data_IF_235937271506
#
_entry.id   IF_235937271506
#
_cell.length_a   1.000
_cell.length_b   1.000
_cell.length_c   1.000
_cell.angle_alpha   90.00
_cell.angle_beta   90.00
_cell.angle_gamma   90.00
#
_symmetry.space_group_name_H-M   'P 1'
#
loop_
_entity.id
_entity.type
_entity.pdbx_description
1 polymer ?
#
# COMPACT_ATOMS: atom_id res chain seq x y z
N UNK A 1 8.38 -4.56 -19.44
CA UNK A 1 8.16 -5.64 -18.44
C UNK A 1 6.35 -4.75 -17.74
N UNK A 2 6.08 -6.77 -18.01
CA UNK A 2 4.86 -6.83 -17.12
C UNK A 2 4.55 -7.19 -15.82
N UNK A 3 4.08 -6.55 -14.75
CA UNK A 3 3.76 -6.31 -13.15
C UNK A 3 3.03 -7.31 -13.17
N UNK A 4 3.33 -8.90 -12.64
CA UNK A 4 2.61 -9.75 -12.10
C UNK A 4 2.69 -9.66 -10.63
N UNK A 5 1.71 -9.30 -9.45
CA UNK A 5 1.94 -9.22 -8.43
C UNK A 5 1.08 -9.43 -7.06
N UNK A 6 1.06 -8.66 -6.36
CA UNK A 6 -0.13 -9.14 -4.85
C UNK A 6 0.33 -7.74 -4.11
N UNK A 7 -1.16 -7.88 -3.20
CA UNK A 7 -1.16 -6.99 -1.83
C UNK A 7 -0.85 -7.24 -0.80
N UNK A 8 0.05 -6.45 0.07
CA UNK A 8 0.40 -7.33 1.40
C UNK A 8 0.16 -5.85 2.38
N UNK A 9 -1.01 -6.27 3.24
CA UNK A 9 -1.20 -5.38 3.64
C UNK A 9 -0.42 -5.56 5.08
N UNK A 10 0.34 -4.52 5.32
CA UNK A 10 1.36 -4.68 6.73
C UNK A 10 0.29 -4.87 8.23
N UNK A 11 0.35 -6.10 8.59
CA UNK A 11 -0.51 -5.91 9.76
C UNK A 11 0.26 -5.26 11.49
N UNK A 12 -0.35 -5.28 12.36
CA UNK A 12 0.25 -4.48 13.72
C UNK A 12 0.71 -5.33 14.36
N UNK A 13 0.70 -6.91 13.87
CA UNK A 13 2.19 -7.66 14.82
C UNK A 13 2.76 -8.39 13.49
N UNK A 14 4.00 -7.53 13.20
CA UNK A 14 4.75 -7.93 11.83
C UNK A 14 5.39 -9.41 12.38
N UNK A 15 5.03 -10.56 11.22
CA UNK A 15 6.05 -11.78 11.52
C UNK A 15 7.68 -11.30 11.82
N UNK A 16 8.03 -12.44 12.18
CA UNK A 16 9.66 -12.22 12.17
C UNK A 16 10.39 -12.01 10.82
N UNK A 17 11.33 -11.57 10.58
CA UNK A 17 11.70 -11.55 8.98
C UNK A 17 11.96 -12.38 8.03
N UNK A 18 11.88 -13.63 8.82
CA UNK A 18 12.70 -15.01 8.49
C UNK A 18 11.19 -15.32 7.62
N UNK A 19 10.17 -15.69 8.66
CA UNK A 19 8.53 -15.84 8.47
C UNK A 19 7.91 -15.00 6.91
N UNK A 20 8.73 -13.72 6.74
CA UNK A 20 7.99 -12.87 6.20
C UNK A 20 8.62 -13.13 4.55
N UNK A 21 9.84 -13.22 4.78
CA UNK A 21 10.54 -14.14 3.89
C UNK A 21 10.11 -15.34 3.48
N UNK A 22 9.78 -15.99 3.71
CA UNK A 22 9.24 -17.29 3.45
C UNK A 22 7.95 -17.05 2.40
N UNK A 23 7.19 -16.33 3.07
CA UNK A 23 5.74 -15.81 2.70
C UNK A 23 5.85 -15.32 1.02
N UNK A 24 6.95 -14.54 1.12
CA UNK A 24 6.83 -13.83 -0.29
C UNK A 24 7.93 -14.56 -1.14
N UNK A 25 8.60 -15.40 -0.88
CA UNK A 25 9.27 -16.39 -1.75
C UNK A 25 7.77 -17.46 -2.25
N UNK A 26 7.32 -17.93 -1.31
CA UNK A 26 5.65 -19.00 -2.15
C UNK A 26 4.90 -18.15 -2.88
N UNK A 27 4.99 -16.42 -2.75
CA UNK A 27 4.26 -16.04 -3.70
C UNK A 27 4.92 -15.74 -5.24
N UNK A 28 6.85 -15.47 -4.89
CA UNK A 28 7.56 -15.89 -6.11
C UNK A 28 7.46 -17.23 -6.74
N UNK A 29 7.13 -18.46 -6.06
CA UNK A 29 6.89 -19.33 -6.56
C UNK A 29 5.75 -19.63 -7.80
N UNK A 30 4.56 -18.92 -7.17
CA UNK A 30 3.72 -18.56 -8.20
C UNK A 30 3.66 -17.51 -9.08
N UNK A 31 5.01 -17.26 -9.60
CA UNK A 31 5.38 -15.80 -10.70
C UNK A 31 4.85 -14.77 -9.96
N UNK A 32 4.91 -14.50 -8.86
CA UNK A 32 5.02 -13.35 -8.79
C UNK A 32 6.27 -12.34 -8.67
N UNK A 33 6.46 -11.20 -9.54
CA UNK A 33 7.81 -10.12 -9.55
C UNK A 33 7.36 -8.87 -8.73
N UNK A 34 6.36 -8.76 -8.35
CA UNK A 34 6.11 -7.30 -7.51
C UNK A 34 4.86 -7.36 -6.38
N UNK A 35 4.99 -6.60 -5.20
CA UNK A 35 4.36 -6.32 -3.98
C UNK A 35 3.98 -5.03 -3.56
N UNK A 36 2.65 -5.02 -3.74
CA UNK A 36 2.33 -3.61 -3.10
C UNK A 36 2.09 -3.77 -1.73
N UNK A 37 3.12 -3.08 -0.63
CA UNK A 37 3.16 -2.82 0.71
C UNK A 37 2.42 -1.95 0.50
N UNK A 38 1.62 -2.43 2.12
CA UNK A 38 0.37 -1.30 2.29
C UNK A 38 0.50 -0.84 3.80
N UNK A 39 0.56 -0.25 4.41
CA UNK A 39 1.21 -0.09 5.98
C UNK A 39 0.84 1.27 6.49
N UNK A 40 0.50 1.44 7.96
CA UNK A 40 0.09 2.71 8.52
C UNK A 40 1.72 2.87 9.19
N UNK A 41 2.28 2.35 9.61
CA UNK A 41 3.40 1.98 10.18
C UNK A 41 4.55 1.70 9.17
N UNK A 42 5.35 2.71 9.69
CA UNK A 42 7.16 3.10 8.56
C UNK A 42 8.21 1.99 8.64
N UNK A 43 8.11 2.04 9.92
CA UNK A 43 8.98 0.85 10.19
C UNK A 43 8.89 -0.64 9.86
N UNK A 44 7.84 -0.80 9.82
CA UNK A 44 7.26 -2.20 10.09
C UNK A 44 6.98 -2.26 8.10
N UNK A 45 6.28 -1.23 7.40
CA UNK A 45 6.10 -1.21 6.23
C UNK A 45 7.42 -0.86 5.53
N UNK A 46 8.86 -0.58 5.80
CA UNK A 46 10.12 -0.73 5.84
C UNK A 46 10.83 -2.06 5.90
N UNK A 47 10.31 -2.54 6.99
CA UNK A 47 11.11 -3.90 6.93
C UNK A 47 10.67 -5.16 6.13
N UNK A 48 9.15 -4.82 5.65
CA UNK A 48 8.52 -5.89 4.68
C UNK A 48 9.18 -5.52 2.94
N UNK A 49 9.12 -4.45 3.01
CA UNK A 49 9.62 -3.84 1.64
C UNK A 49 11.63 -4.24 1.41
N UNK A 50 11.82 -4.05 2.59
CA UNK A 50 13.61 -4.61 2.28
C UNK A 50 13.54 -6.32 2.42
N UNK A 51 12.59 -7.26 2.98
CA UNK A 51 12.53 -8.61 3.29
C UNK A 51 12.03 -8.82 1.76
N UNK A 52 10.90 -8.25 1.04
CA UNK A 52 10.64 -8.34 -0.17
C UNK A 52 11.82 -7.84 -2.01
N UNK A 53 12.39 -6.88 -1.47
CA UNK A 53 13.47 -6.84 -2.24
C UNK A 53 14.58 -7.36 -2.17
N UNK A 54 15.02 -8.02 -1.12
CA UNK A 54 16.11 -8.86 -0.97
C UNK A 54 15.56 -10.26 -1.60
N UNK A 55 14.72 -10.83 -1.78
CA UNK A 55 14.42 -11.38 -2.76
C UNK A 55 14.37 -11.18 -3.87
N UNK A 56 14.48 -9.98 -4.56
CA UNK A 56 14.40 -9.67 -5.92
C UNK A 56 12.89 -9.35 -6.52
N UNK A 57 11.84 -8.90 -5.21
CA UNK A 57 10.44 -8.76 -5.95
C UNK A 57 10.56 -6.99 -5.80
N UNK A 58 9.86 -6.67 -6.97
CA UNK A 58 9.52 -5.16 -7.17
C UNK A 58 8.83 -4.56 -6.08
N UNK A 59 8.60 -3.27 -5.54
CA UNK A 59 7.74 -3.19 -4.44
C UNK A 59 6.83 -2.07 -4.84
N UNK A 60 5.99 -1.66 -4.77
CA UNK A 60 4.92 -0.55 -4.58
C UNK A 60 4.46 -0.39 -3.11
N UNK A 61 5.34 0.75 -2.58
CA UNK A 61 5.55 1.14 -1.28
C UNK A 61 3.93 2.19 -1.16
N UNK A 62 2.68 1.74 -0.08
CA UNK A 62 1.87 2.41 -0.14
C UNK A 62 1.43 2.97 0.95
N UNK A 63 1.57 3.93 1.31
CA UNK A 63 0.66 4.40 2.71
C UNK A 63 -0.02 4.13 3.21
N UNK A 64 -1.01 4.11 4.22
CA UNK A 64 -2.39 3.70 4.59
C UNK A 64 -2.95 4.17 6.27
N UNK A 65 -3.16 5.26 6.00
CA UNK A 65 -3.67 5.92 7.21
C UNK A 65 -5.19 6.24 7.22
N UNK A 66 -6.04 5.25 7.90
CA UNK A 66 -7.51 5.52 7.52
C UNK A 66 -7.84 7.12 8.54
N UNK A 67 -8.95 8.16 8.17
CA UNK A 67 -9.67 8.95 8.96
C UNK A 67 -8.37 10.27 9.16
N UNK A 68 -7.25 10.00 8.71
CA UNK A 68 -6.15 11.52 8.76
C UNK A 68 -7.23 12.39 8.49
N UNK A 69 -6.79 13.48 8.70
CA UNK A 69 -6.97 14.88 8.06
C UNK A 69 -5.99 14.97 6.60
N UNK A 70 -6.17 16.12 5.56
CA UNK A 70 -5.35 16.48 4.73
C UNK A 70 -4.06 16.95 5.23
N UNK A 71 -3.63 17.44 6.08
CA UNK A 71 -2.71 17.57 6.83
C UNK A 71 -1.54 16.70 7.64
N UNK A 72 -2.24 15.94 8.50
CA UNK A 72 -1.88 14.41 9.06
C UNK A 72 -1.11 13.62 8.07
N UNK A 73 -2.36 13.61 7.00
CA UNK A 73 -1.87 12.57 5.77
C UNK A 73 -0.30 13.41 4.72
N UNK A 74 -0.75 14.75 5.14
CA UNK A 74 0.85 15.21 3.75
C UNK A 74 1.72 15.10 4.46
N UNK A 75 2.34 14.99 5.96
CA UNK A 75 3.43 14.57 6.75
C UNK A 75 3.66 13.13 6.56
N UNK A 76 2.65 12.68 6.70
CA UNK A 76 2.99 11.03 6.65
C UNK A 76 3.33 10.38 5.66
N UNK A 77 3.00 11.12 4.35
CA UNK A 77 3.19 10.71 2.71
C UNK A 77 4.82 11.10 2.39
N UNK A 78 5.27 12.20 3.22
CA UNK A 78 6.51 13.04 3.15
C UNK A 78 7.56 11.45 3.39
N UNK A 79 7.34 11.33 4.87
CA UNK A 79 8.01 10.22 5.67
C UNK A 79 8.01 9.06 4.64
N UNK A 80 6.69 8.41 4.06
CA UNK A 80 7.55 7.14 3.02
C UNK A 80 7.69 7.45 2.09
N UNK A 81 7.72 9.00 1.77
CA UNK A 81 8.20 9.14 0.15
C UNK A 81 9.82 9.16 0.32
N UNK A 82 10.18 9.82 1.27
CA UNK A 82 11.30 9.55 1.92
C UNK A 82 12.06 8.01 1.97
N UNK A 83 11.57 7.60 2.61
CA UNK A 83 11.87 5.97 2.78
C UNK A 83 11.71 5.29 1.43
N UNK A 84 10.78 5.57 0.66
CA UNK A 84 10.41 4.78 -0.89
C UNK A 84 12.11 5.43 -1.16
N UNK A 85 12.52 6.84 -1.54
CA UNK A 85 14.05 7.24 -1.62
C UNK A 85 15.26 6.01 -1.34
N UNK A 86 15.13 6.03 0.20
CA UNK A 86 16.08 5.34 0.86
C UNK A 86 16.59 3.46 -0.01
N UNK A 87 14.88 3.16 0.15
CA UNK A 87 14.71 1.85 -0.48
C UNK A 87 15.24 1.91 -2.42
N UNK A 88 15.24 2.98 -2.74
CA UNK A 88 15.86 2.75 -4.07
C UNK A 88 17.24 2.38 -4.16
N UNK A 89 17.56 3.86 -3.61
CA UNK A 89 19.08 3.63 -3.00
C UNK A 89 19.73 2.80 -2.53
N UNK A 90 19.19 2.07 -1.78
CA UNK A 90 19.48 0.54 -0.76
C UNK A 90 19.44 -0.99 -2.04
N UNK A 91 18.50 -0.86 -2.75
CA UNK A 91 18.28 -1.68 -3.82
C UNK A 91 18.47 -1.18 -5.10
N UNK A 92 19.51 -1.00 -5.90
CA UNK A 92 19.23 -0.62 -7.16
C UNK A 92 19.12 -1.04 -8.40
N UNK A 93 18.90 -2.57 -8.09
CA UNK A 93 18.32 -3.46 -9.16
C UNK A 93 16.92 -3.76 -8.81
N UNK A 94 16.13 -2.96 -7.21
CA UNK A 94 14.85 -3.27 -7.35
C UNK A 94 13.89 -2.09 -8.01
N UNK A 95 12.91 -2.65 -9.10
CA UNK A 95 12.12 -1.35 -9.41
C UNK A 95 11.43 -1.03 -7.89
N UNK A 96 11.58 0.19 -7.33
CA UNK A 96 10.86 0.85 -6.27
C UNK A 96 9.65 2.00 -7.13
N UNK A 97 8.42 2.06 -6.64
CA UNK A 97 7.39 2.90 -6.90
C UNK A 97 6.98 3.60 -5.99
N UNK A 98 6.71 4.57 -5.67
CA UNK A 98 6.17 5.02 -4.40
C UNK A 98 4.36 5.43 -4.91
N UNK A 99 3.78 4.46 -4.30
CA UNK A 99 2.42 4.92 -4.78
C UNK A 99 1.11 5.86 -3.43
N UNK A 100 1.07 6.93 -3.80
CA UNK A 100 1.05 8.13 -2.76
C UNK A 100 -0.36 7.64 -1.85
N UNK A 101 -0.63 6.79 -1.76
CA UNK A 101 -1.98 6.05 -1.08
C UNK A 101 -2.39 5.06 -1.06
N UNK A 102 -3.77 4.74 -0.07
CA UNK A 102 -4.81 3.62 -0.49
C UNK A 102 -5.73 3.78 -0.42
N UNK A 103 -6.60 4.09 -1.52
CA UNK A 103 -8.15 4.56 -2.01
C UNK A 103 -8.41 5.83 -0.95
N UNK A 104 -7.69 6.76 -1.32
CA UNK A 104 -7.39 8.49 -0.42
C UNK A 104 -8.66 8.81 -0.41
N UNK A 105 -9.28 8.56 -1.69
CA UNK A 105 -11.12 9.32 -1.53
C UNK A 105 -11.42 8.75 -0.36
N UNK A 106 -11.38 7.91 0.01
CA UNK A 106 -12.41 6.87 1.17
C UNK A 106 -11.35 7.21 2.29
N UNK A 107 -10.29 6.31 2.18
CA UNK A 107 -10.00 6.32 3.53
C UNK A 107 -9.33 7.88 4.48
N UNK A 108 -9.09 9.11 3.47
CA UNK A 108 -9.21 10.25 3.65
C UNK A 108 -9.98 11.23 4.35
N UNK A 109 -9.96 11.98 5.30
CA UNK A 109 -11.01 13.07 4.99
C UNK A 109 -10.79 14.23 4.37
N UNK A 110 -12.26 15.08 3.92
CA UNK A 110 -11.53 16.08 2.69
C UNK A 110 -12.18 15.84 1.10
N UNK A 111 -12.23 14.84 0.96
CA UNK A 111 -12.76 13.98 -0.23
C UNK A 111 -14.00 13.80 -0.35
N UNK A 112 -14.70 13.16 0.36
CA UNK A 112 -16.05 12.71 0.49
C UNK A 112 -16.21 13.14 1.79
N UNK A 113 -17.81 13.75 1.98
CA UNK A 113 -18.45 14.08 3.13
C UNK A 113 -18.59 12.64 3.92
N UNK A 114 -17.90 13.45 5.15
CA UNK A 114 -18.12 12.18 6.43
C UNK A 114 -16.30 12.63 7.28
N UNK A 115 -16.44 11.92 8.35
CA UNK A 115 -15.75 12.41 9.32
C UNK A 115 -14.93 10.62 9.66
N UNK A 116 -15.65 9.76 9.42
CA UNK A 116 -15.21 8.82 9.43
C UNK A 116 -15.37 7.94 8.55
N UNK A 117 -14.49 6.72 8.24
CA UNK A 117 -14.80 5.84 7.21
C UNK A 117 -16.15 5.37 6.44
N UNK A 118 -16.66 4.50 7.83
CA UNK A 118 -18.09 4.41 7.95
C UNK A 118 -19.07 5.82 7.40
N UNK A 119 -18.52 6.58 7.47
CA UNK A 119 -19.60 7.62 7.03
C UNK A 119 -19.60 7.88 5.24
N UNK A 120 -18.38 7.66 5.18
CA UNK A 120 -17.72 8.10 4.01
C UNK A 120 -18.20 6.55 2.95
N UNK A 121 -18.13 5.25 3.08
CA UNK A 121 -18.32 4.02 3.11
C UNK A 121 -19.38 4.12 2.02
N UNK A 122 -20.66 4.18 2.01
CA UNK A 122 -22.30 4.42 1.75
C UNK A 122 -21.88 4.89 0.42
N UNK A 123 -21.03 5.82 0.49
CA UNK A 123 -20.80 6.69 -0.97
C UNK A 123 -20.37 5.33 -2.15
N UNK A 124 -19.44 4.69 -2.15
CA UNK A 124 -19.24 3.56 -2.88
C UNK A 124 -20.23 2.68 -3.13
N UNK A 125 -21.09 2.27 -2.33
CA UNK A 125 -21.83 1.75 -2.27
C UNK A 125 -23.33 2.10 -3.50
N UNK A 126 -23.54 3.33 -3.24
CA UNK A 126 -24.00 4.08 -4.40
C UNK A 126 -23.71 3.98 -5.45
N UNK A 127 -22.43 4.28 -5.59
CA UNK A 127 -21.96 4.12 -7.01
C UNK A 127 -22.03 3.18 -7.72
N UNK A 128 -21.55 1.88 -6.99
CA UNK A 128 -21.93 0.58 -7.52
C UNK A 128 -22.76 0.12 -7.84
N UNK A 129 -24.08 0.39 -7.07
CA UNK A 129 -25.44 0.76 -7.24
C UNK A 129 -25.66 1.17 -9.03
N UNK A 130 -25.32 2.50 -8.90
CA UNK A 130 -25.67 3.62 -10.27
C UNK A 130 -24.97 2.71 -11.54
N UNK A 131 -23.24 2.17 -11.04
CA UNK A 131 -22.68 1.65 -12.19
C UNK A 131 -23.05 0.52 -13.02
N UNK A 132 -23.85 -0.40 -11.67
CA UNK A 132 -24.43 -1.74 -12.13
C UNK A 132 -25.68 -1.59 -12.95
N UNK A 133 -26.01 -0.44 -12.44
CA UNK A 133 -27.57 -0.04 -13.51
C UNK A 133 -27.07 -0.13 -15.34
N UNK A 134 -28.25 -1.10 -15.85
CA UNK A 134 -28.02 -0.50 -17.42
C UNK A 134 -27.81 0.76 -17.71
N UNK A 135 -27.17 0.98 -18.35
CA UNK A 135 -27.03 2.39 -19.15
C UNK A 135 -28.24 2.15 -19.86
N UNK A 136 -29.47 3.11 -19.94
CA UNK A 136 -30.15 3.69 -21.07
C UNK A 136 -29.22 4.03 -22.23
#
# INVERSE_FOLDING_TARGET
MRFLGFNYTVPENLPAAEALKQNFQLAKNMNANSVRIIGSDLEKAKIAAEAAASLGLNIWLAPKKINASPKEFEKFLKEFAATAEELRKKFPNTKIVFSVGNKLSLELRGFIEGKTYEERHPTLEAYLKFAGSPQK
#
